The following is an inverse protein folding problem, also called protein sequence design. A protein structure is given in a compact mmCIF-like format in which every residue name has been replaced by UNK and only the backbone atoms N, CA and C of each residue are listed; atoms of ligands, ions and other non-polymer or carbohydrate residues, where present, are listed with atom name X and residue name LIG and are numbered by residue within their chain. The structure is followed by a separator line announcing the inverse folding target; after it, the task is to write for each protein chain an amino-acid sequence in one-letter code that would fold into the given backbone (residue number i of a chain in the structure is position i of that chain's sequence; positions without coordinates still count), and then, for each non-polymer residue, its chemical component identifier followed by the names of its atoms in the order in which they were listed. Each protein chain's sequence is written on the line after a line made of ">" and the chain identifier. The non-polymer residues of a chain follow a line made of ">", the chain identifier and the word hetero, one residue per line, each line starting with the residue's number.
data_IF_914312401642
#
_entry.id   IF_914312401642
#
_cell.length_a   1.000
_cell.length_b   1.000
_cell.length_c   1.000
_cell.angle_alpha   90.00
_cell.angle_beta   90.00
_cell.angle_gamma   90.00
#
_symmetry.space_group_name_H-M   'P 1'
#
loop_
_entity.id
_entity.type
_entity.pdbx_description
1 polymer ?
#
# COMPACT_ATOMS: atom_id res chain seq x y z
N UNK A 1 24.00 -0.20 -9.67
CA UNK A 1 22.88 -1.58 -10.06
C UNK A 1 22.76 -1.86 -8.85
N UNK A 2 21.10 -2.01 -8.37
CA UNK A 2 20.62 -2.11 -6.67
C UNK A 2 20.18 -4.04 -7.26
N UNK A 3 20.17 -4.35 -5.74
CA UNK A 3 20.10 -5.99 -5.47
C UNK A 3 18.67 -6.26 -6.30
N UNK A 4 17.32 -5.43 -6.31
CA UNK A 4 16.39 -5.61 -7.02
C UNK A 4 16.78 -5.49 -8.63
N UNK A 5 17.30 -4.74 -9.51
CA UNK A 5 17.57 -4.72 -10.51
C UNK A 5 18.27 -6.31 -11.41
N UNK A 6 19.28 -6.71 -10.20
CA UNK A 6 19.82 -7.81 -10.75
C UNK A 6 18.88 -9.14 -10.81
N UNK A 7 17.88 -9.09 -9.58
CA UNK A 7 17.08 -9.84 -9.58
C UNK A 7 15.99 -10.08 -10.96
N UNK A 8 15.79 -8.87 -11.22
CA UNK A 8 15.07 -8.36 -12.32
C UNK A 8 15.61 -8.72 -13.41
N UNK A 9 16.75 -8.80 -13.72
CA UNK A 9 17.85 -8.77 -14.76
C UNK A 9 17.97 -10.35 -14.81
N UNK A 10 17.74 -11.38 -14.00
CA UNK A 10 17.60 -12.34 -13.97
C UNK A 10 16.73 -13.26 -13.85
N UNK A 11 15.46 -12.87 -14.17
CA UNK A 11 14.28 -13.48 -13.92
C UNK A 11 13.79 -13.01 -15.25
N UNK A 12 13.09 -14.51 -15.88
CA UNK A 12 12.23 -14.23 -17.09
C UNK A 12 10.85 -14.02 -17.19
N UNK A 13 10.53 -13.08 -17.22
CA UNK A 13 8.92 -12.49 -17.18
C UNK A 13 8.30 -12.56 -18.30
N UNK A 14 7.01 -12.53 -18.47
CA UNK A 14 6.34 -12.82 -19.47
C UNK A 14 6.21 -11.17 -20.47
N UNK A 15 5.52 -11.79 -21.07
CA UNK A 15 5.20 -10.27 -21.84
C UNK A 15 4.57 -8.72 -21.79
N UNK A 16 4.69 -7.92 -21.53
CA UNK A 16 4.28 -6.66 -21.02
C UNK A 16 2.77 -6.49 -21.40
N UNK A 17 1.73 -6.48 -19.81
CA UNK A 17 1.05 -6.68 -20.17
C UNK A 17 0.82 -7.01 -18.36
N UNK A 18 -0.36 -7.04 -17.50
CA UNK A 18 -1.19 -7.36 -16.52
C UNK A 18 -0.29 -8.28 -15.69
N UNK A 19 0.60 -9.91 -16.79
CA UNK A 19 0.86 -11.05 -16.09
C UNK A 19 2.25 -10.50 -15.68
N UNK A 20 3.07 -9.97 -16.65
CA UNK A 20 4.37 -8.93 -16.30
C UNK A 20 4.46 -8.10 -15.06
N UNK A 21 3.51 -7.23 -15.11
CA UNK A 21 2.98 -6.32 -13.82
C UNK A 21 3.32 -7.31 -12.21
N UNK A 22 2.25 -8.55 -12.29
CA UNK A 22 2.54 -8.95 -11.57
C UNK A 22 3.51 -9.99 -11.05
N UNK A 23 4.07 -10.29 -12.29
CA UNK A 23 5.42 -11.09 -11.88
C UNK A 23 6.37 -10.32 -11.10
N UNK A 24 6.44 -9.53 -11.94
CA UNK A 24 7.82 -8.34 -11.37
C UNK A 24 7.50 -7.71 -10.13
N UNK A 25 5.55 -7.60 -9.39
CA UNK A 25 5.31 -7.15 -7.90
C UNK A 25 5.91 -8.60 -7.55
N UNK A 26 5.51 -10.01 -7.54
CA UNK A 26 5.92 -10.69 -6.37
C UNK A 26 7.78 -11.02 -6.61
N UNK A 27 8.17 -10.73 -7.50
CA UNK A 27 9.68 -10.88 -7.31
C UNK A 27 10.38 -9.58 -6.25
N UNK A 28 9.29 -8.30 -7.01
CA UNK A 28 9.65 -6.76 -5.73
C UNK A 28 9.35 -7.38 -4.29
N UNK A 29 8.33 -8.30 -3.98
CA UNK A 29 8.23 -8.64 -2.66
C UNK A 29 8.92 -9.98 -2.26
N UNK A 30 9.52 -9.89 -2.78
CA UNK A 30 10.85 -11.80 -2.91
C UNK A 30 11.48 -11.17 -1.71
N UNK A 31 11.67 -11.81 -0.05
CA UNK A 31 12.58 -10.78 0.89
C UNK A 31 13.81 -11.16 0.42
N UNK A 32 14.79 -10.11 0.44
CA UNK A 32 16.29 -10.00 0.46
C UNK A 32 16.86 -11.03 1.47
N UNK A 33 17.81 -12.05 1.50
CA UNK A 33 18.01 -12.58 2.00
C UNK A 33 19.31 -11.75 2.70
N UNK A 34 20.17 -11.36 2.35
CA UNK A 34 20.99 -10.37 3.04
C UNK A 34 20.67 -9.55 3.72
N UNK A 35 20.10 -9.82 4.60
CA UNK A 35 19.51 -8.38 6.00
C UNK A 35 20.82 -7.85 6.49
N UNK A 36 21.22 -6.93 6.73
CA UNK A 36 22.43 -5.94 7.28
C UNK A 36 22.48 -6.44 8.32
N UNK A 37 23.29 -6.97 9.17
CA UNK A 37 24.11 -7.11 10.13
C UNK A 37 23.98 -5.85 11.49
N UNK A 38 23.06 -6.44 12.45
CA UNK A 38 22.82 -5.39 13.23
C UNK A 38 24.14 -4.78 14.02
N UNK A 39 24.45 -3.11 13.76
CA UNK A 39 25.31 -2.73 14.66
C UNK A 39 25.34 -2.85 15.75
N UNK A 40 26.60 -3.15 16.55
CA UNK A 40 26.12 -3.84 18.04
C UNK A 40 25.60 -2.52 18.92
N UNK A 41 24.84 -2.50 19.96
CA UNK A 41 24.67 -1.21 20.41
C UNK A 41 25.56 -0.86 21.20
N UNK A 42 25.70 0.64 20.70
CA UNK A 42 26.54 1.76 22.46
C UNK A 42 25.81 2.09 22.87
N UNK A 43 26.81 2.41 23.91
CA UNK A 43 25.99 3.05 25.34
C UNK A 43 24.39 4.12 25.12
N UNK A 44 24.83 5.31 23.89
CA UNK A 44 23.50 6.14 23.51
C UNK A 44 22.68 5.31 22.88
N UNK A 45 22.72 4.17 22.19
CA UNK A 45 21.51 3.56 21.79
C UNK A 45 20.95 2.68 22.88
N UNK A 46 21.66 2.38 24.04
CA UNK A 46 21.42 1.93 24.68
C UNK A 46 20.15 2.60 25.89
N UNK A 47 20.71 3.77 26.10
CA UNK A 47 20.24 4.94 26.90
C UNK A 47 18.73 5.14 26.11
N UNK A 48 18.72 5.61 25.34
CA UNK A 48 17.84 5.74 23.73
C UNK A 48 17.22 4.68 24.13
N UNK A 49 17.06 3.41 24.02
CA UNK A 49 15.98 2.14 24.32
C UNK A 49 15.71 2.60 25.37
N UNK A 50 16.02 2.21 26.24
CA UNK A 50 15.61 2.56 28.00
C UNK A 50 14.93 3.81 28.26
N UNK A 51 15.21 5.22 27.55
CA UNK A 51 14.11 5.78 27.99
C UNK A 51 12.67 5.58 26.98
N UNK A 52 13.07 5.07 25.53
CA UNK A 52 11.69 4.82 24.83
C UNK A 52 10.96 3.44 25.05
N UNK A 53 11.69 2.82 26.05
CA UNK A 53 11.16 1.67 26.50
C UNK A 53 9.83 2.03 26.92
N UNK A 54 9.80 3.08 28.33
CA UNK A 54 8.99 3.44 29.39
C UNK A 54 7.34 3.28 28.93
N UNK A 55 6.52 2.74 29.44
CA UNK A 55 4.94 3.36 28.56
C UNK A 55 4.86 4.55 28.87
N UNK A 56 4.45 5.61 27.83
CA UNK A 56 3.88 7.28 27.52
C UNK A 56 5.72 7.64 27.73
N UNK A 57 6.60 7.37 27.09
CA UNK A 57 7.66 7.88 27.54
C UNK A 57 7.68 9.13 25.94
N UNK A 58 7.06 8.68 25.13
CA UNK A 58 6.92 9.22 23.73
C UNK A 58 5.91 10.68 23.75
N UNK A 59 5.13 11.02 24.62
CA UNK A 59 4.98 11.90 25.25
C UNK A 59 5.48 12.93 26.70
N UNK A 60 5.88 12.16 27.19
CA UNK A 60 6.72 12.54 28.34
C UNK A 60 7.73 13.89 28.14
N UNK A 61 7.53 14.94 28.87
CA UNK A 61 8.47 16.11 28.88
C UNK A 61 9.71 16.28 29.50
N UNK A 62 9.29 15.09 30.44
CA UNK A 62 10.96 14.85 31.06
C UNK A 62 11.98 13.95 30.13
N UNK A 63 11.32 13.12 29.69
CA UNK A 63 12.23 12.35 28.72
C UNK A 63 12.24 12.99 27.18
N UNK A 64 11.79 14.18 27.05
CA UNK A 64 12.27 15.33 25.62
C UNK A 64 13.23 15.44 25.97
N UNK A 65 13.27 16.23 27.33
CA UNK A 65 14.36 17.60 27.33
C UNK A 65 15.61 16.02 28.08
N UNK A 66 15.36 15.02 29.01
CA UNK A 66 16.81 14.51 28.63
C UNK A 66 17.89 13.87 27.57
N UNK A 67 16.96 14.67 26.40
CA UNK A 67 18.25 14.74 25.13
C UNK A 67 17.87 14.28 23.82
N UNK A 68 16.50 13.42 24.20
CA UNK A 68 15.04 13.61 22.84
C UNK A 68 15.38 14.08 21.73
N UNK A 69 15.00 15.65 22.30
CA UNK A 69 15.04 16.87 21.19
C UNK A 69 16.19 16.74 20.30
N UNK A 70 17.14 16.51 20.90
CA UNK A 70 18.33 16.57 19.82
C UNK A 70 18.41 15.91 18.76
N UNK A 71 18.34 14.38 19.33
CA UNK A 71 18.05 13.76 18.67
C UNK A 71 17.28 13.71 17.21
N UNK A 72 16.28 13.97 17.72
CA UNK A 72 15.19 14.28 17.04
C UNK A 72 15.43 15.68 15.73
N UNK A 73 16.07 16.73 16.28
CA UNK A 73 16.03 17.84 15.72
C UNK A 73 17.19 17.56 14.62
N UNK A 74 18.46 16.64 15.24
CA UNK A 74 19.44 16.23 14.16
C UNK A 74 18.72 15.15 12.93
N UNK A 75 18.12 14.11 13.67
CA UNK A 75 16.84 13.09 12.25
C UNK A 75 16.35 14.48 11.19
N UNK A 76 15.33 15.51 12.01
CA UNK A 76 14.95 16.19 10.81
C UNK A 76 16.12 16.71 10.08
N UNK A 77 17.29 17.39 10.43
CA UNK A 77 17.56 18.46 10.02
C UNK A 77 18.75 17.20 8.91
N UNK A 78 18.39 16.35 8.73
CA UNK A 78 19.15 15.08 7.80
C UNK A 78 20.47 15.01 8.33
N UNK A 79 20.91 15.05 9.69
CA UNK A 79 22.00 14.82 10.37
C UNK A 79 22.59 13.20 9.80
N UNK A 80 23.72 13.03 9.65
CA UNK A 80 24.58 11.80 9.35
C UNK A 80 24.92 11.13 10.76
N UNK A 81 24.08 10.26 11.08
CA UNK A 81 23.72 9.03 12.14
C UNK A 81 25.38 8.64 11.98
N UNK A 82 26.21 8.44 12.99
CA UNK A 82 27.66 8.08 13.30
C UNK A 82 27.73 6.28 13.40
N UNK A 83 26.56 6.04 14.47
CA UNK A 83 25.74 4.25 14.23
C UNK A 83 24.44 4.10 13.61
N UNK A 84 24.29 3.04 13.43
CA UNK A 84 23.04 3.22 12.65
C UNK A 84 21.87 2.85 13.72
N UNK A 85 20.92 3.21 13.92
CA UNK A 85 19.76 3.49 14.80
C UNK A 85 18.95 2.23 14.47
N UNK A 86 17.71 1.53 15.43
CA UNK A 86 16.88 0.27 14.68
C UNK A 86 15.63 1.82 14.15
N UNK A 87 14.83 1.26 13.32
CA UNK A 87 14.01 1.81 12.51
C UNK A 87 12.76 2.32 13.11
N UNK A 88 12.36 0.63 14.02
CA UNK A 88 11.43 1.02 14.93
C UNK A 88 11.74 2.02 16.72
N UNK A 89 13.08 2.33 16.52
CA UNK A 89 13.43 3.28 17.29
C UNK A 89 13.24 4.70 16.66
N UNK A 90 13.98 4.89 15.45
CA UNK A 90 13.24 6.11 14.75
C UNK A 90 12.41 7.06 14.93
N UNK A 91 11.10 5.84 13.99
CA UNK A 91 9.83 5.91 14.29
C UNK A 91 9.21 6.39 15.76
N UNK A 92 9.96 6.00 17.03
CA UNK A 92 9.47 6.25 18.09
C UNK A 92 9.76 7.63 18.66
N UNK A 93 10.84 7.75 18.25
CA UNK A 93 11.73 9.42 18.35
C UNK A 93 11.09 10.58 17.11
N UNK A 94 10.82 10.32 16.27
CA UNK A 94 9.86 10.96 14.87
C UNK A 94 8.19 11.32 15.53
N UNK A 95 7.80 10.43 16.23
CA UNK A 95 6.22 10.56 16.25
C UNK A 95 6.23 11.02 17.77
N UNK A 96 7.31 11.04 18.75
CA UNK A 96 7.29 11.70 19.75
C UNK A 96 7.53 13.50 19.26
N UNK A 97 8.52 13.40 18.43
CA UNK A 97 8.64 15.16 18.01
C UNK A 97 7.28 15.43 16.95
N UNK A 98 6.48 14.86 16.17
CA UNK A 98 5.45 15.38 15.64
C UNK A 98 4.21 15.17 16.27
N UNK A 99 3.76 14.75 17.57
CA UNK A 99 2.92 15.05 18.92
C UNK A 99 3.22 16.39 19.19
N UNK A 100 4.71 17.29 19.74
CA UNK A 100 4.95 18.36 20.10
C UNK A 100 4.51 18.94 19.21
N UNK A 101 4.88 19.17 17.89
CA UNK A 101 5.03 20.11 16.68
C UNK A 101 3.45 20.04 16.66
N UNK A 102 2.25 19.30 16.81
CA UNK A 102 1.13 19.15 16.97
C UNK A 102 0.42 18.38 15.13
N UNK A 103 1.72 18.32 14.53
CA UNK A 103 1.40 17.25 13.28
C UNK A 103 0.55 15.92 12.98
N UNK A 104 1.44 15.95 14.47
CA UNK A 104 0.69 14.20 14.67
C UNK A 104 -0.17 14.20 15.29
N UNK A 105 -1.82 13.85 15.22
CA UNK A 105 -3.28 14.03 15.96
C UNK A 105 -2.90 12.55 17.19
N UNK A 106 -3.18 13.16 18.54
CA UNK A 106 -3.03 12.54 19.56
C UNK A 106 -4.63 11.65 19.88
N UNK A 107 -4.78 10.44 20.03
CA UNK A 107 -5.51 9.55 20.43
C UNK A 107 -6.61 9.15 18.89
N UNK A 108 -6.39 9.57 17.71
CA UNK A 108 -6.79 9.81 16.05
C UNK A 108 -6.57 8.55 15.56
N UNK A 109 -7.26 7.43 15.69
CA UNK A 109 -7.35 6.33 15.06
C UNK A 109 -7.52 6.48 13.25
N UNK A 110 -6.41 5.73 12.83
CA UNK A 110 -6.55 5.72 10.98
C UNK A 110 -7.60 4.87 10.69
N UNK A 111 -8.65 5.84 9.97
CA UNK A 111 -9.49 5.03 9.29
C UNK A 111 -9.35 3.93 8.11
N UNK A 112 -10.11 3.19 9.14
CA UNK A 112 -9.92 1.51 8.06
C UNK A 112 -9.57 1.89 6.45
N UNK A 113 -8.66 1.01 6.02
CA UNK A 113 -7.95 1.33 5.06
C UNK A 113 -8.83 0.59 3.87
N UNK A 114 -9.31 1.49 2.74
CA UNK A 114 -10.02 1.55 1.52
C UNK A 114 -9.11 0.44 0.82
N UNK A 115 -7.94 -0.14 1.01
CA UNK A 115 -7.51 -1.18 0.06
C UNK A 115 -8.24 -2.25 0.35
N UNK A 116 -8.76 -2.79 -0.65
CA UNK A 116 -9.86 -3.92 -0.63
C UNK A 116 -8.86 -5.23 0.09
N UNK A 117 -9.41 -5.81 1.57
CA UNK A 117 -8.98 -6.55 1.84
C UNK A 117 -8.79 -7.67 0.75
N UNK A 118 -7.04 -7.98 0.45
CA UNK A 118 -6.59 -8.91 -0.66
C UNK A 118 -7.21 -10.38 -0.05
N UNK A 119 -7.99 -11.34 -0.21
CA UNK A 119 -8.16 -12.19 0.29
C UNK A 119 -6.86 -12.90 0.93
N UNK A 120 -6.58 -13.68 1.50
CA UNK A 120 -5.56 -14.62 1.98
C UNK A 120 -5.53 -15.77 1.00
N UNK A 121 -4.57 -16.18 0.34
CA UNK A 121 -4.30 -16.88 -0.61
C UNK A 121 -4.68 -18.48 -0.19
N UNK A 122 -5.93 -18.49 -0.79
CA UNK A 122 -6.58 -20.09 -1.04
C UNK A 122 -5.35 -20.88 -1.39
N UNK A 123 -5.15 -21.70 -1.18
CA UNK A 123 -4.47 -23.42 -1.37
C UNK A 123 -5.41 -23.73 -2.80
N UNK A 124 -4.78 -23.45 -3.92
CA UNK A 124 -4.91 -23.86 -4.98
C UNK A 124 -5.32 -24.85 -5.02
N UNK A 125 -6.04 -25.99 -4.57
CA UNK A 125 -6.60 -27.16 -4.58
C UNK A 125 -7.92 -27.40 -5.63
N UNK A 126 -8.13 -27.74 -6.40
CA UNK A 126 -9.17 -28.57 -7.29
C UNK A 126 -10.44 -27.93 -7.87
N UNK A 127 -10.18 -27.77 -9.26
CA UNK A 127 -10.87 -28.33 -10.23
C UNK A 127 -12.40 -28.57 -10.05
N UNK A 128 -13.53 -27.26 -10.39
CA UNK A 128 -14.93 -27.14 -10.49
C UNK A 128 -15.17 -26.48 -12.21
N UNK A 129 -15.44 -27.30 -12.96
CA UNK A 129 -16.15 -28.03 -14.01
C UNK A 129 -17.41 -26.88 -14.22
N UNK A 130 -17.86 -26.82 -15.51
CA UNK A 130 -18.54 -26.39 -16.99
C UNK A 130 -19.52 -25.64 -16.17
N UNK A 131 -19.64 -24.59 -17.26
CA UNK A 131 -20.81 -23.63 -16.89
C UNK A 131 -22.01 -24.72 -17.62
N UNK A 132 -23.39 -24.73 -16.89
CA UNK A 132 -24.81 -24.93 -17.82
C UNK A 132 -25.12 -23.07 -17.90
N UNK A 133 -25.79 -22.55 -18.21
CA UNK A 133 -26.18 -21.77 -18.80
C UNK A 133 -27.80 -22.06 -18.80
N UNK A 134 -29.09 -22.12 -17.56
CA UNK A 134 -30.12 -22.52 -17.94
C UNK A 134 -30.94 -20.71 -18.01
N UNK A 135 -31.65 -20.48 -19.24
CA UNK A 135 -32.17 -19.61 -19.48
C UNK A 135 -33.58 -19.44 -19.25
N UNK A 136 -34.66 -19.16 -18.66
CA UNK A 136 -36.07 -19.02 -18.94
C UNK A 136 -36.84 -18.26 -19.31
N UNK A 137 -37.57 -18.33 -20.39
CA UNK A 137 -39.32 -17.29 -20.15
C UNK A 137 -39.23 -16.66 -21.44
N UNK A 138 -39.93 -17.25 -22.42
CA UNK A 138 -41.10 -16.97 -23.31
C UNK A 138 -41.96 -16.10 -22.99
N UNK A 139 -42.44 -15.29 -23.72
CA UNK A 139 -43.67 -14.54 -23.98
C UNK A 139 -43.93 -13.79 -25.44
N UNK A 140 -44.56 -14.33 -26.57
CA UNK A 140 -44.80 -13.52 -27.56
C UNK A 140 -46.42 -13.13 -27.34
N UNK A 141 -46.82 -11.85 -28.12
CA UNK A 141 -47.63 -11.90 -29.11
C UNK A 141 -48.00 -11.39 -30.67
N UNK A 142 -48.62 -11.91 -31.32
CA UNK A 142 -48.83 -11.80 -33.00
C UNK A 142 -49.92 -11.04 -33.39
N UNK A 143 -49.69 -9.89 -34.01
CA UNK A 143 -50.59 -9.61 -34.99
C UNK A 143 -52.12 -8.76 -34.86
N UNK A 144 -52.02 -7.65 -35.38
CA UNK A 144 -53.55 -7.19 -36.31
C UNK A 144 -53.84 -5.95 -37.03
N UNK A 145 -53.66 -5.68 -38.20
CA UNK A 145 -54.52 -4.42 -39.21
C UNK A 145 -53.88 -2.89 -39.51
N UNK A 146 -54.26 -2.99 -40.45
CA UNK A 146 -54.82 -2.08 -41.45
C UNK A 146 -55.14 -0.59 -41.32
N UNK A 147 -54.62 0.09 -42.25
CA UNK A 147 -55.17 1.66 -42.85
C UNK A 147 -53.78 2.53 -43.56
N UNK A 148 -53.45 2.57 -44.06
CA UNK A 148 -53.30 3.87 -45.88
C UNK A 148 -53.63 4.83 -45.64
N UNK A 149 -53.20 5.54 -46.29
CA UNK A 149 -53.16 6.90 -47.45
C UNK A 149 -52.25 7.68 -46.27
N UNK A 150 -51.13 8.60 -46.95
CA UNK A 150 -50.92 10.03 -46.53
C UNK A 150 -49.49 10.30 -46.83
N UNK A 151 -48.93 10.53 -47.73
CA UNK A 151 -48.27 10.93 -48.60
C UNK A 151 -48.08 12.71 -48.96
N UNK A 152 -47.84 13.75 -48.62
CA UNK A 152 -46.90 13.79 -49.86
C UNK A 152 -45.27 14.76 -48.73
N UNK A 153 -44.28 14.48 -50.14
CA UNK A 153 -43.59 15.61 -50.29
C UNK A 153 -43.20 17.32 -49.83
N UNK A 154 -41.37 16.87 -48.99
CA UNK A 154 -40.87 18.19 -49.22
C UNK A 154 -38.95 17.63 -48.97
N UNK A 155 -38.58 17.80 -50.04
CA UNK A 155 -37.52 18.45 -50.26
C UNK A 155 -37.00 18.87 -49.12
N UNK A 156 -35.73 18.40 -49.44
CA UNK A 156 -34.58 18.65 -49.53
C UNK A 156 -33.33 18.93 -48.93
N UNK A 157 -32.02 18.70 -49.02
CA UNK A 157 -31.20 18.54 -48.10
C UNK A 157 -29.64 19.73 -48.25
N UNK A 158 -29.07 19.85 -46.94
CA UNK A 158 -27.77 20.41 -47.06
C UNK A 158 -28.08 22.21 -46.71
N UNK A 159 -27.50 22.69 -45.35
CA UNK A 159 -26.25 23.54 -45.00
C UNK A 159 -25.68 23.07 -43.66
#
# INVERSE_FOLDING_TARGET
>A
MTGFEQRLAAATLPESGPDHFLARRALWCTPVLDNPTPTPANASRLRLESLLDVPGAIEDDETWDSGLDKVWHGLVAGARLRHRLPLALVIKILQAGWIREGTWPRGAVAPDSDDPEQPAAVPHEQAFVLSTVTTPGEVTPTVTTTGSVGTPNGEGPNW
#
